data_IF_703054218332
#
_entry.id   IF_703054218332
#
_cell.length_a   1.000
_cell.length_b   1.000
_cell.length_c   1.000
_cell.angle_alpha   90.00
_cell.angle_beta   90.00
_cell.angle_gamma   90.00
#
_symmetry.space_group_name_H-M   'P 1'
#
loop_
_entity.id
_entity.type
_entity.pdbx_description
1 polymer ?
#
# COMPACT_ATOMS: atom_id res chain seq x y z
N UNK A 1 11.45 0.26 -4.06
CA UNK A 1 11.78 1.19 -5.04
C UNK A 1 10.50 1.57 -5.81
N UNK A 2 10.03 2.29 -5.75
CA UNK A 2 9.09 3.11 -6.52
C UNK A 2 9.44 3.44 -7.83
N UNK A 3 8.76 3.01 -9.33
CA UNK A 3 9.67 2.99 -10.19
C UNK A 3 8.21 3.76 -11.07
N UNK A 4 8.72 4.96 -11.83
CA UNK A 4 7.43 5.61 -12.98
C UNK A 4 7.37 4.33 -14.62
N UNK A 5 5.60 4.55 -14.83
CA UNK A 5 5.44 3.66 -16.11
C UNK A 5 7.01 3.62 -17.03
N UNK A 6 7.77 4.44 -17.47
CA UNK A 6 9.08 4.74 -17.69
C UNK A 6 9.93 3.86 -17.01
N UNK A 7 9.98 3.17 -16.22
CA UNK A 7 10.96 2.36 -15.87
C UNK A 7 12.25 3.07 -15.02
N UNK A 8 11.70 4.43 -14.94
CA UNK A 8 12.38 5.38 -13.76
C UNK A 8 12.28 5.22 -12.59
N UNK A 9 13.48 4.68 -12.24
CA UNK A 9 13.63 4.88 -10.20
C UNK A 9 13.70 5.94 -10.13
N UNK A 10 13.07 6.76 -8.88
CA UNK A 10 13.47 7.90 -8.50
C UNK A 10 13.88 8.18 -7.37
N UNK A 11 13.92 7.15 -6.21
CA UNK A 11 14.64 6.96 -4.93
C UNK A 11 14.28 5.13 -4.46
N UNK A 12 15.42 4.78 -4.17
CA UNK A 12 15.40 3.76 -3.35
C UNK A 12 15.83 3.35 -1.76
N UNK A 13 15.64 2.43 -1.23
CA UNK A 13 15.94 2.08 0.48
C UNK A 13 16.19 1.00 0.63
N UNK A 14 17.59 1.04 1.02
CA UNK A 14 18.60 -0.22 1.50
C UNK A 14 17.35 -1.20 2.91
N UNK A 15 17.16 -1.81 2.75
CA UNK A 15 16.46 -3.24 3.46
C UNK A 15 17.60 -3.37 4.37
N UNK A 16 18.08 -3.39 5.65
CA UNK A 16 19.52 -3.71 6.53
C UNK A 16 19.17 -4.58 7.51
N UNK A 17 17.71 -4.40 7.71
CA UNK A 17 16.85 -5.98 8.48
C UNK A 17 16.21 -5.47 9.81
N UNK A 18 17.30 -6.13 10.91
CA UNK A 18 16.92 -5.49 12.27
C UNK A 18 17.46 -4.32 12.42
N UNK A 19 18.60 -3.83 11.82
CA UNK A 19 19.43 -2.31 11.96
C UNK A 19 18.77 -1.13 11.38
N UNK A 20 17.20 -1.68 10.47
CA UNK A 20 16.68 -0.72 10.09
C UNK A 20 16.03 0.28 10.90
N UNK A 21 16.06 1.51 10.92
CA UNK A 21 15.72 2.71 11.74
C UNK A 21 14.04 2.52 11.56
N UNK A 22 13.33 2.07 10.39
CA UNK A 22 11.98 2.04 10.01
C UNK A 22 11.78 0.09 10.78
N UNK A 23 12.44 -0.12 11.60
CA UNK A 23 11.85 -1.57 11.53
C UNK A 23 11.13 -1.51 12.66
N UNK A 24 10.05 -2.75 12.80
CA UNK A 24 9.42 -2.68 13.95
C UNK A 24 7.83 -2.99 13.52
N UNK A 25 6.40 -2.82 14.26
CA UNK A 25 5.34 -2.64 13.93
C UNK A 25 5.22 -1.85 12.77
N UNK A 26 4.25 -1.80 11.84
CA UNK A 26 4.10 -0.82 10.57
C UNK A 26 4.97 -0.80 9.63
N UNK A 27 6.52 -1.40 9.75
CA UNK A 27 7.73 -1.63 8.79
C UNK A 27 7.19 -1.25 7.33
N UNK A 28 6.24 -2.00 6.77
CA UNK A 28 5.94 -1.55 5.47
C UNK A 28 4.94 -0.16 4.85
N UNK A 29 4.26 0.32 6.00
CA UNK A 29 3.39 1.67 6.32
C UNK A 29 4.96 2.54 5.73
N UNK A 30 5.79 2.37 6.97
CA UNK A 30 6.70 3.31 7.34
C UNK A 30 7.86 3.23 5.92
N UNK A 31 8.05 2.43 5.25
CA UNK A 31 9.15 2.00 4.04
C UNK A 31 8.15 2.86 3.10
N UNK A 32 6.97 2.57 2.51
CA UNK A 32 5.94 3.29 1.47
C UNK A 32 5.87 4.77 1.93
N UNK A 33 5.67 5.59 3.10
CA UNK A 33 6.00 6.90 3.37
C UNK A 33 7.14 7.21 2.95
N UNK A 34 8.14 6.80 3.55
CA UNK A 34 9.32 7.21 3.41
C UNK A 34 10.05 7.44 1.86
N UNK A 35 9.36 6.17 1.41
CA UNK A 35 9.60 5.74 -0.18
C UNK A 35 8.48 7.12 -0.88
N UNK A 36 7.51 7.77 -0.31
CA UNK A 36 6.72 8.79 -1.04
C UNK A 36 6.89 10.03 -0.67
N UNK A 37 7.54 10.23 0.13
CA UNK A 37 7.87 12.01 0.98
C UNK A 37 8.04 13.01 0.24
N UNK A 38 8.97 12.78 -1.00
CA UNK A 38 8.71 14.00 -2.08
C UNK A 38 7.89 13.81 -3.07
N UNK A 39 6.93 13.34 -3.29
CA UNK A 39 5.94 12.75 -4.05
C UNK A 39 4.56 13.09 -3.67
N UNK A 40 4.54 12.61 -2.25
CA UNK A 40 3.49 13.28 -1.84
C UNK A 40 2.68 15.05 -1.74
N UNK A 41 0.77 14.60 -2.32
CA UNK A 41 0.21 16.24 -2.47
C UNK A 41 0.42 16.21 -4.14
N UNK A 42 0.94 15.53 -4.64
CA UNK A 42 0.75 15.77 -6.34
C UNK A 42 -0.35 14.74 -6.86
N UNK A 43 -1.60 14.36 -6.14
CA UNK A 43 -2.33 13.69 -7.15
C UNK A 43 -2.09 12.21 -7.81
N UNK A 44 -0.48 11.94 -7.36
CA UNK A 44 0.05 10.43 -7.96
C UNK A 44 -0.76 9.00 -7.38
N UNK A 45 -0.84 8.20 -8.24
CA UNK A 45 -1.74 7.18 -8.37
C UNK A 45 -0.79 5.90 -8.05
N UNK A 46 -0.34 5.15 -6.65
CA UNK A 46 0.35 4.48 -6.38
C UNK A 46 0.15 2.87 -6.45
N UNK A 47 0.93 1.81 -6.83
CA UNK A 47 0.39 0.45 -7.18
C UNK A 47 1.12 -0.12 -6.34
N UNK A 48 0.44 -0.94 -5.33
CA UNK A 48 1.89 -1.69 -4.79
C UNK A 48 1.25 -3.06 -4.46
N UNK A 49 2.44 -4.53 -4.22
CA UNK A 49 2.03 -5.13 -3.98
C UNK A 49 1.40 -5.54 -2.39
N UNK A 50 0.31 -6.82 -1.71
CA UNK A 50 0.08 -6.70 -0.57
C UNK A 50 0.66 -6.77 0.45
N UNK A 51 2.16 -6.93 0.49
CA UNK A 51 2.79 -6.92 1.46
C UNK A 51 2.66 -5.50 1.92
N UNK A 52 3.03 -4.49 1.10
CA UNK A 52 2.73 -3.06 1.45
C UNK A 52 1.38 -2.73 1.53
N UNK A 53 0.55 -3.01 1.42
CA UNK A 53 -0.63 -2.90 0.73
C UNK A 53 -1.66 -2.92 2.48
N UNK A 54 -2.53 -1.73 3.08
CA UNK A 54 -3.36 -1.56 3.99
C UNK A 54 -4.54 -0.49 4.36
N UNK A 55 -5.28 -1.00 4.80
CA UNK A 55 -6.54 0.01 4.96
C UNK A 55 -5.87 1.17 5.73
N UNK A 56 -5.17 1.40 6.57
CA UNK A 56 -4.71 2.63 7.17
C UNK A 56 -3.69 2.71 5.97
N UNK A 57 -2.84 2.41 5.41
CA UNK A 57 -1.98 3.39 4.14
C UNK A 57 -2.18 3.74 3.40
N UNK A 58 -3.80 3.22 2.86
CA UNK A 58 -5.19 3.78 2.35
C UNK A 58 -5.18 5.26 2.10
N UNK A 59 -5.58 4.95 4.00
CA UNK A 59 -6.30 6.52 4.75
C UNK A 59 -5.05 7.34 4.31
N UNK A 60 -3.85 7.43 4.85
CA UNK A 60 -3.27 8.34 5.04
C UNK A 60 -2.51 8.44 3.96
N UNK A 61 -1.93 7.88 2.64
CA UNK A 61 -2.64 8.09 1.19
C UNK A 61 -3.23 9.56 0.77
N UNK A 62 -4.47 8.80 1.19
CA UNK A 62 -5.55 10.00 0.58
C UNK A 62 -5.74 11.13 1.11
N UNK A 63 -5.38 11.27 2.20
CA UNK A 63 -5.16 12.42 3.03
C UNK A 63 -4.02 13.54 2.34
N UNK A 64 -3.14 12.63 2.11
CA UNK A 64 -2.03 13.44 1.32
C UNK A 64 -2.19 13.50 -0.46
N UNK A 65 -3.22 13.06 -0.51
CA UNK A 65 -3.80 13.30 -2.37
C UNK A 65 -3.39 11.90 -3.14
N UNK A 66 -2.12 11.04 -2.79
CA UNK A 66 -1.94 10.42 -3.05
C UNK A 66 -3.08 8.64 -3.13
N UNK A 67 -3.66 8.13 -4.18
CA UNK A 67 -4.48 6.95 -4.12
C UNK A 67 -3.53 5.59 -4.26
N UNK A 68 -4.15 4.76 -3.62
CA UNK A 68 -3.32 3.42 -3.12
C UNK A 68 -4.44 2.17 -3.97
N UNK A 69 -3.41 1.26 -4.76
CA UNK A 69 -3.87 0.50 -5.71
C UNK A 69 -3.18 -0.79 -5.51
N UNK A 70 -4.02 -1.93 -5.15
CA UNK A 70 -3.16 -3.02 -4.07
C UNK A 70 -3.92 -4.01 -4.06
N UNK A 71 -3.52 -5.67 -3.71
CA UNK A 71 -4.33 -6.80 -3.88
C UNK A 71 -3.87 -7.02 -1.93
N UNK A 72 -4.99 -6.69 -1.75
CA UNK A 72 -5.33 -7.18 -0.07
C UNK A 72 -5.75 -8.55 0.01
N UNK A 73 -4.39 -9.04 1.10
CA UNK A 73 -4.79 -10.70 1.66
C UNK A 73 -6.07 -10.58 2.99
N UNK A 74 -6.88 -11.68 2.62
CA UNK A 74 -8.42 -11.70 3.20
C UNK A 74 -8.03 -11.82 5.19
N UNK A 75 -6.76 -12.07 5.35
CA UNK A 75 -6.27 -11.78 6.45
C UNK A 75 -5.96 -10.31 6.98
N UNK A 76 -6.02 -9.25 6.40
CA UNK A 76 -5.95 -8.25 6.49
C UNK A 76 -6.98 -7.03 7.65
N UNK A 77 -6.01 -6.30 8.72
CA UNK A 77 -7.36 -6.20 9.48
C UNK A 77 -8.38 -4.81 9.02
N UNK A 78 -9.17 -4.55 9.48
CA UNK A 78 -10.24 -3.34 8.68
C UNK A 78 -10.82 -3.52 7.56
N UNK A 79 -10.56 -4.89 6.95
CA UNK A 79 -11.40 -5.22 6.26
C UNK A 79 -12.85 -5.35 6.21
N UNK A 80 -13.68 -5.31 5.38
CA UNK A 80 -15.36 -5.37 5.58
C UNK A 80 -15.57 -6.63 5.75
N UNK A 81 -15.85 -7.06 6.67
CA UNK A 81 -16.46 -8.63 6.89
C UNK A 81 -17.75 -9.16 5.79
N UNK A 82 -18.61 -8.13 5.13
CA UNK A 82 -19.28 -8.47 4.16
C UNK A 82 -18.70 -8.57 2.84
N UNK A 83 -17.30 -8.35 2.29
CA UNK A 83 -16.09 -8.74 1.35
C UNK A 83 -16.04 -9.80 1.59
N UNK A 84 -15.06 -10.16 3.17
CA UNK A 84 -14.13 -11.43 3.20
C UNK A 84 -14.88 -12.36 3.25
N UNK A 85 -15.93 -12.28 3.96
CA UNK A 85 -17.27 -13.52 3.97
C UNK A 85 -18.14 -13.98 3.12
N UNK A 86 -18.21 -13.33 2.02
CA UNK A 86 -19.11 -13.50 1.10
C UNK A 86 -18.67 -14.63 0.27
N UNK A 87 -19.08 -15.66 0.36
CA UNK A 87 -18.61 -16.73 -1.32
C UNK A 87 -19.90 -16.06 -2.55
N UNK A 88 -18.50 -16.34 -3.32
CA UNK A 88 -18.39 -15.30 -4.73
C UNK A 88 -19.09 -16.68 -5.19
N UNK A 89 -19.68 -16.70 -6.87
CA UNK A 89 -19.65 -17.36 -7.64
C UNK A 89 -18.62 -17.22 -8.64
N UNK A 90 -18.19 -17.99 -10.22
CA UNK A 90 -17.17 -17.40 -10.94
C UNK A 90 -18.13 -16.42 -11.30
N UNK A 91 -16.88 -15.27 -11.48
CA UNK A 91 -17.63 -14.02 -12.69
C UNK A 91 -18.53 -12.79 -11.35
N UNK A 92 -18.51 -13.64 -10.40
CA UNK A 92 -19.11 -12.13 -9.39
C UNK A 92 -18.46 -11.55 -8.76
N UNK A 93 -18.61 -10.48 -8.51
CA UNK A 93 -18.23 -9.28 -7.67
C UNK A 93 -18.66 -8.45 -6.82
N UNK A 94 -17.92 -8.19 -5.44
CA UNK A 94 -18.91 -7.15 -4.43
C UNK A 94 -17.70 -6.19 -4.18
N UNK A 95 -18.59 -5.03 -4.15
CA UNK A 95 -17.60 -3.46 -3.68
C UNK A 95 -18.43 -2.73 -2.56
N UNK A 96 -17.89 -1.82 -1.91
CA UNK A 96 -18.51 -1.38 -0.87
C UNK A 96 -18.49 0.08 -0.96
#
# INVERSE_FOLDING_TARGET
MPCEPSGYVWYALVYCGTTDPMSGVGHAESVVMALMTKRLNKGHELYTDNYYTSIHLANNLLESKTKLYGILRSNKKYLPKGVVNTKLERGETIAY
#
